data_IF_069390677471
#
_entry.id   IF_069390677471
#
_cell.length_a   1.000
_cell.length_b   1.000
_cell.length_c   1.000
_cell.angle_alpha   90.00
_cell.angle_beta   90.00
_cell.angle_gamma   90.00
#
_symmetry.space_group_name_H-M   'P 1'
#
loop_
_entity.id
_entity.type
_entity.pdbx_description
1 polymer ?
#
# COMPACT_ATOMS: atom_id res chain seq x y z
N UNK A 1 42.28 18.50 -10.70
CA UNK A 1 42.76 18.24 -8.91
C UNK A 1 41.37 18.07 -8.04
N UNK A 2 41.39 16.22 -8.14
CA UNK A 2 40.27 15.52 -7.32
C UNK A 2 40.37 16.46 -5.91
N UNK A 3 39.59 16.92 -5.30
CA UNK A 3 39.37 17.60 -4.00
C UNK A 3 38.39 16.56 -3.05
N UNK A 4 39.24 15.29 -2.82
CA UNK A 4 38.57 14.38 -1.59
C UNK A 4 38.46 15.25 -0.22
N UNK A 5 37.10 14.82 0.32
CA UNK A 5 36.41 15.12 1.30
C UNK A 5 36.14 13.87 2.05
N UNK A 6 37.28 13.63 3.22
CA UNK A 6 37.03 12.95 3.93
C UNK A 6 35.39 12.83 5.36
N UNK A 7 34.80 12.14 5.34
CA UNK A 7 33.91 11.58 5.97
C UNK A 7 34.22 11.93 7.93
N UNK A 8 33.55 13.12 8.29
CA UNK A 8 33.55 13.09 9.68
C UNK A 8 33.38 11.86 10.77
N UNK A 9 33.95 10.90 11.20
CA UNK A 9 34.10 10.68 12.65
C UNK A 9 33.15 10.17 12.98
N UNK A 10 33.49 9.13 13.71
CA UNK A 10 32.73 7.97 14.02
C UNK A 10 32.86 8.14 15.89
N UNK A 11 31.85 8.62 16.69
CA UNK A 11 31.94 8.94 18.08
C UNK A 11 31.93 7.89 18.55
N UNK A 12 33.10 7.42 19.52
CA UNK A 12 33.56 6.58 20.31
C UNK A 12 32.40 6.40 21.53
N UNK A 13 31.60 5.26 22.06
CA UNK A 13 31.41 5.50 23.62
C UNK A 13 32.42 4.50 24.13
N UNK A 14 32.68 5.25 25.39
CA UNK A 14 33.79 4.54 26.61
C UNK A 14 32.51 4.04 27.17
N UNK A 15 33.70 2.65 28.10
CA UNK A 15 33.06 2.75 29.37
C UNK A 15 32.06 1.24 29.88
N UNK A 16 33.05 0.12 29.71
CA UNK A 16 32.68 -1.48 30.90
C UNK A 16 32.51 -0.85 31.89
N UNK A 17 31.27 -1.31 32.69
CA UNK A 17 31.26 -1.47 34.03
C UNK A 17 31.13 -2.95 34.36
N UNK A 18 31.77 -4.04 34.67
CA UNK A 18 31.68 -5.46 35.18
C UNK A 18 31.25 -5.68 36.94
N UNK A 19 30.06 -5.49 37.11
CA UNK A 19 29.43 -6.00 38.28
C UNK A 19 28.66 -7.65 39.02
N UNK A 20 29.77 -8.24 39.07
CA UNK A 20 29.75 -9.90 39.35
C UNK A 20 28.60 -10.20 40.71
N UNK A 21 27.72 -10.79 41.02
CA UNK A 21 28.08 -11.42 41.94
C UNK A 21 26.53 -12.41 42.19
N UNK A 22 26.07 -13.67 41.78
CA UNK A 22 26.14 -15.15 42.28
C UNK A 22 24.41 -14.45 43.07
N UNK A 23 23.86 -15.40 42.73
CA UNK A 23 22.99 -16.73 43.77
C UNK A 23 21.32 -16.59 44.43
N UNK A 24 20.99 -17.11 44.39
CA UNK A 24 20.87 -18.40 44.01
C UNK A 24 19.80 -19.65 43.49
N UNK A 25 19.90 -20.75 43.37
CA UNK A 25 18.84 -21.90 42.12
C UNK A 25 17.81 -21.87 43.30
N UNK A 26 16.95 -22.02 42.63
CA UNK A 26 15.42 -23.30 42.76
C UNK A 26 14.91 -23.72 41.28
N UNK A 27 15.21 -24.72 40.60
CA UNK A 27 14.60 -25.83 40.50
C UNK A 27 12.93 -25.97 40.63
N UNK A 28 12.48 -26.86 39.37
CA UNK A 28 11.24 -27.36 39.47
C UNK A 28 10.57 -26.59 38.65
N UNK A 29 10.27 -27.27 37.13
CA UNK A 29 8.95 -27.63 36.93
C UNK A 29 9.10 -27.01 35.35
N UNK A 30 9.11 -29.02 34.66
CA UNK A 30 8.16 -29.06 33.58
C UNK A 30 6.96 -28.31 33.22
N UNK A 31 6.74 -27.15 32.51
CA UNK A 31 5.17 -27.48 31.94
C UNK A 31 5.65 -26.97 30.22
N UNK A 32 5.39 -28.05 29.54
CA UNK A 32 4.91 -27.52 27.89
C UNK A 32 3.91 -26.86 27.95
N UNK A 33 2.90 -25.50 27.48
CA UNK A 33 1.79 -25.48 26.54
C UNK A 33 2.38 -24.61 25.82
N UNK A 34 2.72 -25.31 24.28
CA UNK A 34 2.30 -24.84 23.26
C UNK A 34 1.48 -23.73 22.80
N UNK A 35 1.16 -22.83 23.69
CA UNK A 35 0.40 -21.70 23.36
C UNK A 35 0.17 -21.18 21.74
N UNK A 36 -0.62 -21.68 21.43
CA UNK A 36 -0.30 -21.12 20.09
C UNK A 36 0.27 -19.23 19.99
N UNK A 37 0.96 -19.12 20.40
CA UNK A 37 1.69 -17.76 19.95
C UNK A 37 0.89 -17.59 18.55
N UNK A 38 -0.38 -17.13 18.89
CA UNK A 38 -1.31 -15.81 17.78
C UNK A 38 -0.29 -14.73 18.27
N UNK A 39 0.77 -14.55 17.28
CA UNK A 39 0.98 -13.55 17.21
C UNK A 39 0.19 -12.62 16.62
N UNK A 40 0.24 -11.56 16.90
CA UNK A 40 -1.00 -10.85 16.88
C UNK A 40 -1.05 -10.34 15.09
N UNK A 41 -1.46 -10.89 14.69
CA UNK A 41 -1.27 -10.45 13.04
C UNK A 41 -1.83 -9.29 13.12
N UNK A 42 -1.28 -7.81 13.34
CA UNK A 42 -2.13 -6.83 13.25
C UNK A 42 -3.40 -6.82 12.24
N UNK A 43 -4.60 -6.34 12.74
CA UNK A 43 -5.37 -6.39 12.05
C UNK A 43 -5.56 -4.65 11.47
N UNK A 44 -4.34 -4.83 10.48
CA UNK A 44 -4.09 -3.82 9.23
C UNK A 44 -5.08 -3.46 7.87
N UNK A 45 -5.80 -2.43 8.80
CA UNK A 45 -7.29 -2.46 7.75
C UNK A 45 -6.43 -3.29 6.11
N UNK A 46 -6.71 -4.18 5.28
CA UNK A 46 -6.19 -5.03 4.63
C UNK A 46 -5.88 -3.79 3.67
N UNK A 47 -5.58 -2.87 3.17
CA UNK A 47 -5.33 -2.13 2.19
C UNK A 47 -5.65 -2.28 0.96
N UNK A 48 -7.00 -2.12 0.14
CA UNK A 48 -7.05 -2.84 -0.73
C UNK A 48 -6.90 -2.08 -2.14
N UNK A 49 -5.93 -2.93 -3.16
CA UNK A 49 -6.08 -2.26 -4.57
C UNK A 49 -7.46 -1.83 -5.45
N UNK A 50 -7.53 -1.23 -6.24
CA UNK A 50 -8.61 -0.67 -6.71
C UNK A 50 -8.47 -0.42 -8.56
N UNK A 51 -9.43 -0.78 -9.45
CA UNK A 51 -8.65 -0.02 -10.49
C UNK A 51 -10.53 0.20 -10.75
N UNK A 52 -10.29 1.32 -11.23
CA UNK A 52 -11.44 2.57 -11.52
C UNK A 52 -11.48 2.93 -13.01
N UNK A 53 -12.52 2.39 -14.06
CA UNK A 53 -12.71 2.99 -15.04
C UNK A 53 -13.40 4.23 -15.23
N UNK A 54 -13.04 5.23 -15.96
CA UNK A 54 -13.57 6.18 -16.16
C UNK A 54 -13.97 6.80 -17.51
N UNK A 55 -15.34 6.78 -17.79
CA UNK A 55 -15.74 6.82 -19.18
C UNK A 55 -15.90 8.66 -20.17
N UNK A 56 -15.18 8.87 -21.04
CA UNK A 56 -14.97 10.18 -21.63
C UNK A 56 -15.14 9.96 -22.93
N UNK A 57 -15.63 11.06 -23.48
CA UNK A 57 -16.60 11.07 -24.64
C UNK A 57 -16.92 12.44 -25.52
N UNK A 58 -16.45 12.70 -26.39
CA UNK A 58 -16.23 14.15 -27.27
C UNK A 58 -17.15 14.09 -27.90
N UNK A 59 -18.31 15.43 -27.70
CA UNK A 59 -19.64 15.16 -29.32
C UNK A 59 -19.15 14.16 -30.50
N UNK A 60 -20.30 13.10 -30.97
CA UNK A 60 -19.90 12.65 -32.39
C UNK A 60 -18.54 11.64 -32.51
N UNK A 61 -18.02 11.47 -31.04
CA UNK A 61 -17.01 10.99 -31.26
C UNK A 61 -17.45 9.49 -30.49
N UNK A 62 -16.12 8.62 -30.10
CA UNK A 62 -15.99 6.63 -29.76
C UNK A 62 -15.98 6.98 -28.66
N UNK A 63 -16.27 6.39 -27.49
CA UNK A 63 -15.73 6.19 -26.00
C UNK A 63 -14.54 5.90 -25.49
N UNK A 64 -14.04 6.35 -25.06
CA UNK A 64 -12.68 6.10 -24.32
C UNK A 64 -12.48 5.89 -22.86
N UNK A 65 -12.44 4.51 -22.41
CA UNK A 65 -12.19 4.64 -21.28
C UNK A 65 -10.73 4.78 -20.94
N UNK A 66 -10.80 5.71 -19.19
CA UNK A 66 -9.34 5.79 -19.02
C UNK A 66 -9.44 4.94 -17.58
N UNK A 67 -8.59 3.88 -17.19
CA UNK A 67 -8.12 3.07 -15.88
C UNK A 67 -7.20 4.08 -14.75
N UNK A 68 -7.80 4.00 -13.74
CA UNK A 68 -6.85 4.16 -12.61
C UNK A 68 -6.98 3.46 -11.67
N UNK A 69 -5.18 3.22 -11.36
CA UNK A 69 -5.31 2.11 -10.27
C UNK A 69 -5.05 2.94 -8.83
N UNK A 70 -6.14 2.68 -7.86
CA UNK A 70 -6.22 3.17 -6.51
C UNK A 70 -5.32 2.45 -5.22
N UNK A 71 -3.99 2.64 -5.53
CA UNK A 71 -3.70 1.83 -4.55
C UNK A 71 -3.94 2.62 -2.72
N UNK A 72 -4.35 1.57 -1.77
CA UNK A 72 -4.53 1.69 -0.08
C UNK A 72 -5.90 2.55 0.04
N UNK A 73 -7.07 2.40 -0.69
CA UNK A 73 -8.02 2.48 -0.41
C UNK A 73 -8.94 1.40 0.45
N UNK A 74 -9.60 2.37 1.73
CA UNK A 74 -10.20 1.58 2.68
C UNK A 74 -11.48 0.97 2.42
N UNK A 75 -12.13 1.21 1.19
CA UNK A 75 -13.64 1.08 0.40
C UNK A 75 -13.77 1.29 -0.72
N UNK A 76 -14.48 1.05 -2.02
CA UNK A 76 -14.77 1.46 -3.19
C UNK A 76 -15.49 2.81 -3.31
N UNK A 77 -15.98 3.56 -2.35
CA UNK A 77 -16.25 4.85 -2.46
C UNK A 77 -15.23 5.80 -2.14
N UNK A 78 -14.30 4.88 -1.38
CA UNK A 78 -12.87 5.90 -1.46
C UNK A 78 -11.86 6.10 -2.48
N UNK A 79 -11.86 4.74 -3.30
CA UNK A 79 -11.19 4.55 -4.33
C UNK A 79 -11.71 5.11 -5.65
N UNK A 80 -13.17 5.18 -5.43
CA UNK A 80 -13.79 6.43 -6.78
C UNK A 80 -13.51 7.73 -6.61
N UNK A 81 -13.65 8.05 -5.37
CA UNK A 81 -13.25 9.44 -5.09
C UNK A 81 -11.76 9.95 -5.71
N UNK A 82 -10.45 9.14 -4.90
CA UNK A 82 -9.27 9.35 -5.45
C UNK A 82 -9.35 9.24 -6.76
N UNK A 83 -9.91 8.00 -7.30
CA UNK A 83 -9.85 7.89 -9.14
C UNK A 83 -10.24 9.12 -9.64
N UNK A 84 -11.81 9.70 -9.18
CA UNK A 84 -12.27 10.84 -9.97
C UNK A 84 -11.55 12.45 -9.93
N UNK A 85 -11.25 12.37 -8.64
CA UNK A 85 -9.75 13.54 -8.66
C UNK A 85 -9.57 13.70 -8.97
N UNK A 86 -7.95 12.51 -9.14
CA UNK A 86 -7.25 12.30 -10.39
C UNK A 86 -7.37 12.55 -11.92
N UNK A 87 -8.65 11.87 -11.96
CA UNK A 87 -9.19 11.97 -13.72
C UNK A 87 -9.68 12.90 -14.26
N UNK A 88 -10.20 14.06 -13.10
CA UNK A 88 -10.37 15.69 -13.39
C UNK A 88 -9.54 16.81 -13.19
N UNK A 89 -8.28 16.03 -12.54
CA UNK A 89 -6.75 16.66 -12.54
C UNK A 89 -6.51 17.49 -14.13
N UNK A 90 -6.29 18.40 -13.48
CA UNK A 90 -5.99 19.83 -14.87
C UNK A 90 -5.08 18.74 -15.83
N UNK A 91 -3.40 18.33 -15.38
CA UNK A 91 -3.18 17.43 -15.87
C UNK A 91 -3.47 16.65 -16.77
N UNK A 92 -4.28 15.11 -16.31
CA UNK A 92 -4.95 14.50 -17.28
C UNK A 92 -6.14 14.86 -17.99
N UNK A 93 -6.60 16.04 -17.49
CA UNK A 93 -7.52 16.75 -18.68
C UNK A 93 -6.83 17.22 -19.67
N UNK A 94 -5.61 17.32 -19.92
CA UNK A 94 -4.67 17.89 -20.72
C UNK A 94 -4.83 16.53 -21.27
N UNK A 95 -4.00 16.06 -21.11
CA UNK A 95 -3.58 14.87 -21.40
C UNK A 95 -4.33 14.09 -22.68
N UNK A 96 -5.92 13.97 -22.36
CA UNK A 96 -6.98 13.43 -22.89
C UNK A 96 -7.87 14.43 -23.89
N UNK A 97 -6.63 15.41 -24.15
CA UNK A 97 -6.96 16.50 -24.77
C UNK A 97 -8.94 17.17 -25.03
N UNK A 98 -8.99 17.41 -23.53
CA UNK A 98 -10.48 18.38 -23.01
C UNK A 98 -11.90 17.29 -23.14
N UNK A 99 -11.86 15.63 -23.59
CA UNK A 99 -12.97 14.90 -23.64
C UNK A 99 -13.51 15.13 -22.68
N UNK A 100 -15.06 15.27 -22.53
CA UNK A 100 -15.87 15.67 -21.12
C UNK A 100 -16.16 14.19 -20.88
N UNK A 101 -16.34 14.41 -19.70
CA UNK A 101 -17.57 12.81 -18.99
C UNK A 101 -18.30 12.11 -19.83
N UNK A 102 -18.55 11.07 -19.92
CA UNK A 102 -19.83 10.63 -20.96
C UNK A 102 -20.85 9.77 -19.35
N UNK A 103 -21.93 9.53 -19.54
CA UNK A 103 -22.65 9.56 -19.15
C UNK A 103 -22.96 7.69 -18.63
N UNK A 104 -21.99 6.84 -19.34
CA UNK A 104 -21.78 5.58 -18.82
C UNK A 104 -21.63 4.93 -17.26
N UNK A 105 -21.63 3.93 -16.57
CA UNK A 105 -21.13 3.84 -15.32
C UNK A 105 -19.68 3.46 -14.97
N UNK A 106 -19.51 3.65 -14.27
CA UNK A 106 -18.12 3.41 -13.88
C UNK A 106 -17.58 2.08 -13.70
N UNK A 107 -16.92 1.47 -14.35
CA UNK A 107 -16.11 -0.02 -14.13
C UNK A 107 -15.07 0.37 -12.97
N UNK A 108 -15.47 -0.77 -11.73
CA UNK A 108 -15.21 -0.68 -10.25
C UNK A 108 -14.93 -2.29 -10.35
N UNK A 109 -13.43 -2.07 -10.51
CA UNK A 109 -12.88 -3.58 -9.53
C UNK A 109 -11.90 -3.67 -9.18
N UNK A 110 -12.45 -4.77 -7.67
CA UNK A 110 -10.92 -5.16 -7.20
C UNK A 110 -9.73 -5.62 -7.48
N UNK A 111 -8.46 -4.94 -7.24
CA UNK A 111 -7.44 -5.86 -7.93
C UNK A 111 -6.99 -6.70 -6.50
N UNK A 112 -7.09 -8.18 -6.42
CA UNK A 112 -5.99 -9.10 -5.54
C UNK A 112 -5.01 -8.96 -5.85
N UNK A 113 -3.82 -9.23 -5.05
CA UNK A 113 -2.25 -9.53 -5.09
C UNK A 113 -2.43 -10.32 -4.32
N UNK A 114 -1.38 -11.73 -5.10
CA UNK A 114 -1.06 -12.48 -4.43
C UNK A 114 0.47 -13.05 -3.43
N UNK A 115 1.24 -13.65 -2.44
CA UNK A 115 1.95 -13.37 -2.00
C UNK A 115 3.22 -13.38 -2.53
N UNK A 116 3.37 -13.77 -4.14
CA UNK A 116 4.29 -13.60 -5.26
C UNK A 116 4.45 -12.46 -5.75
N UNK A 117 3.34 -11.44 -5.93
CA UNK A 117 2.66 -10.61 -6.18
C UNK A 117 1.84 -10.45 -7.52
N UNK A 118 1.47 -11.26 -8.39
CA UNK A 118 0.52 -11.46 -9.05
C UNK A 118 -0.67 -10.46 -8.54
N UNK A 119 -1.22 -9.83 -9.71
CA UNK A 119 -1.96 -8.73 -9.34
C UNK A 119 -3.41 -9.81 -10.04
N UNK A 120 -4.15 -10.31 -9.84
CA UNK A 120 -5.80 -10.74 -10.49
C UNK A 120 -6.86 -9.41 -10.32
N UNK A 121 -7.71 -9.63 -11.01
CA UNK A 121 -9.15 -8.82 -10.77
C UNK A 121 -9.69 -9.74 -10.50
N UNK A 122 -10.53 -9.43 -9.21
CA UNK A 122 -11.82 -10.23 -8.90
C UNK A 122 -13.22 -9.77 -9.16
N UNK A 123 -12.85 -11.40 -9.31
CA UNK A 123 -13.95 -11.83 -10.28
C UNK A 123 -15.78 -11.28 -9.62
N UNK A 124 -15.75 -9.89 -8.40
CA UNK A 124 -16.45 -10.05 -7.61
C UNK A 124 -18.04 -10.26 -7.82
N UNK A 125 -18.92 -11.09 -7.52
CA UNK A 125 -20.08 -11.11 -7.84
C UNK A 125 -21.13 -9.98 -8.07
N UNK A 126 -21.51 -10.19 -9.52
CA UNK A 126 -22.78 -9.41 -9.69
C UNK A 126 -23.63 -9.06 -9.04
#
# INVERSE_FOLDING_TARGET
MLLEMDPPGLETLPGAELADRTGPTDDGARQMVNGPTTGSRADGAQSMTWLIGVPFRAQGSRLVWMYYVVDGARDEPHAVHAAMKRAHSAKERRARGDLGPATEPLKIQRLLRDAIGRITLDAGQQ
#
